data_IF_772769260670
#
_entry.id   IF_772769260670
#
_cell.length_a   1.000
_cell.length_b   1.000
_cell.length_c   1.000
_cell.angle_alpha   90.00
_cell.angle_beta   90.00
_cell.angle_gamma   90.00
#
_symmetry.space_group_name_H-M   'P 1'
#
loop_
_entity.id
_entity.type
_entity.pdbx_description
1 polymer ?
#
# COMPACT_ATOMS: atom_id res chain seq x y z
N UNK A 1 10.58 17.25 -11.70
CA UNK A 1 11.81 16.49 -11.47
C UNK A 1 12.43 16.70 -10.20
N UNK A 2 11.70 16.03 -8.68
CA UNK A 2 12.16 16.47 -7.70
C UNK A 2 13.94 15.87 -7.33
N UNK A 3 14.14 16.22 -6.52
CA UNK A 3 15.45 16.34 -6.02
C UNK A 3 15.94 15.65 -5.01
N UNK A 4 15.50 14.08 -5.34
CA UNK A 4 15.22 12.93 -3.92
C UNK A 4 16.54 12.50 -3.61
N UNK A 5 17.78 13.01 -4.58
CA UNK A 5 19.06 12.33 -4.13
C UNK A 5 19.41 13.36 -3.19
N UNK A 6 19.16 14.60 -2.87
CA UNK A 6 20.18 15.58 -1.85
C UNK A 6 19.76 15.01 -0.33
N UNK A 7 18.66 14.76 -0.03
CA UNK A 7 18.33 14.47 1.32
C UNK A 7 18.78 13.14 2.03
N UNK A 8 18.97 12.32 0.82
CA UNK A 8 19.64 10.21 1.25
C UNK A 8 21.27 10.87 1.03
N UNK A 9 21.99 11.16 0.50
CA UNK A 9 23.26 11.79 0.48
C UNK A 9 23.54 12.29 1.69
N UNK A 10 22.78 13.62 2.01
CA UNK A 10 22.74 14.44 3.75
C UNK A 10 22.78 13.18 4.74
N UNK A 11 21.76 12.10 4.67
CA UNK A 11 21.27 11.47 6.06
C UNK A 11 21.91 10.12 6.02
N UNK A 12 22.97 9.88 4.67
CA UNK A 12 23.96 8.35 4.67
C UNK A 12 25.03 9.44 5.12
N UNK A 13 25.60 10.68 4.95
CA UNK A 13 26.77 11.00 5.52
C UNK A 13 26.29 11.41 6.80
N UNK A 14 25.66 11.83 7.47
CA UNK A 14 25.42 11.96 9.30
C UNK A 14 25.33 10.51 9.78
N UNK A 15 24.95 9.36 9.38
CA UNK A 15 25.64 7.67 9.89
C UNK A 15 26.68 7.41 9.60
N UNK A 16 27.31 8.07 8.40
CA UNK A 16 28.89 7.68 8.19
C UNK A 16 29.83 8.62 8.94
N UNK A 17 28.93 9.73 9.24
CA UNK A 17 29.72 11.04 10.03
C UNK A 17 30.10 10.62 12.01
N UNK A 18 29.03 9.75 12.69
CA UNK A 18 28.89 9.57 13.92
C UNK A 18 29.91 7.84 14.68
N UNK A 19 30.49 7.95 14.96
CA UNK A 19 31.03 7.13 15.52
C UNK A 19 30.14 6.65 16.43
N UNK A 20 29.21 6.66 17.06
CA UNK A 20 28.17 6.07 18.62
C UNK A 20 27.41 5.26 17.01
N UNK A 21 26.84 3.80 17.52
CA UNK A 21 26.54 2.84 16.73
C UNK A 21 24.87 3.41 17.16
N UNK A 22 24.80 4.00 18.06
CA UNK A 22 22.92 3.98 18.58
C UNK A 22 22.69 5.59 17.81
N UNK A 23 23.57 6.26 17.64
CA UNK A 23 23.22 6.99 16.43
C UNK A 23 23.35 6.60 15.26
N UNK A 24 23.57 5.79 14.60
CA UNK A 24 23.69 5.40 13.35
C UNK A 24 22.24 4.53 13.16
N UNK A 25 22.11 3.52 14.50
CA UNK A 25 20.69 3.30 14.06
C UNK A 25 19.27 3.98 14.39
N UNK A 26 19.53 5.15 15.54
CA UNK A 26 18.87 5.53 15.23
C UNK A 26 18.14 6.52 13.76
N UNK A 27 18.93 7.16 12.82
CA UNK A 27 18.74 7.83 11.23
C UNK A 27 18.55 6.61 10.77
N UNK A 28 18.78 4.99 10.69
CA UNK A 28 18.18 3.85 9.83
C UNK A 28 17.44 3.39 10.06
N UNK A 29 16.53 3.41 11.37
CA UNK A 29 15.50 2.69 11.39
C UNK A 29 14.42 3.99 11.49
N UNK A 30 14.96 5.41 11.54
CA UNK A 30 14.03 6.60 11.48
C UNK A 30 13.63 6.74 9.73
N UNK A 31 14.37 6.25 8.60
CA UNK A 31 14.42 6.47 7.59
C UNK A 31 13.45 5.36 7.36
N UNK A 32 13.91 3.81 7.96
CA UNK A 32 12.94 2.82 7.23
C UNK A 32 11.33 3.06 7.78
N UNK A 33 11.61 3.68 8.61
CA UNK A 33 9.61 3.63 8.94
C UNK A 33 9.57 4.94 8.36
N UNK A 34 9.84 5.93 7.68
CA UNK A 34 9.20 6.53 7.10
C UNK A 34 9.18 5.55 5.35
N UNK A 35 10.05 5.01 4.99
CA UNK A 35 9.84 4.13 3.97
C UNK A 35 8.85 3.17 4.14
N UNK A 36 8.29 2.44 5.15
CA UNK A 36 7.22 1.66 5.53
C UNK A 36 5.86 2.74 5.33
N UNK A 37 6.41 3.69 6.19
CA UNK A 37 4.81 3.91 5.98
C UNK A 37 4.74 4.55 4.47
N UNK A 38 5.02 4.91 4.00
CA UNK A 38 5.13 5.54 2.78
C UNK A 38 4.19 4.40 1.64
N UNK A 39 5.27 2.98 1.88
CA UNK A 39 4.68 1.82 1.12
C UNK A 39 3.11 1.11 2.11
N UNK A 40 3.06 1.61 2.93
CA UNK A 40 1.58 1.01 3.86
C UNK A 40 0.27 2.11 3.48
N UNK A 41 0.86 3.41 3.17
CA UNK A 41 -0.50 4.38 2.68
C UNK A 41 -0.67 3.69 0.94
N UNK A 42 0.60 3.59 0.08
CA UNK A 42 0.40 3.23 -1.35
C UNK A 42 -0.78 1.76 -1.12
N UNK A 43 -0.54 0.73 -0.11
CA UNK A 43 -1.14 -0.66 0.27
C UNK A 43 -2.52 0.16 0.00
N UNK A 44 -2.86 1.05 0.69
CA UNK A 44 -4.01 1.24 1.51
C UNK A 44 -5.26 2.07 0.09
N UNK A 45 -4.27 3.19 -0.54
CA UNK A 45 -4.80 3.81 -1.85
C UNK A 45 -4.95 2.46 -2.77
N UNK A 46 -4.38 1.46 -3.55
CA UNK A 46 -4.05 0.29 -4.18
C UNK A 46 -5.26 0.00 -3.99
N UNK A 47 -5.56 -0.61 -2.84
CA UNK A 47 -6.78 -1.28 -1.90
C UNK A 47 -8.43 -0.41 -2.25
N UNK A 48 -8.24 0.57 -2.51
CA UNK A 48 -9.32 1.93 -2.64
C UNK A 48 -9.55 1.77 -3.76
N UNK A 49 -8.43 1.93 -4.92
CA UNK A 49 -8.54 1.79 -6.34
C UNK A 49 -9.51 0.57 -6.77
N UNK A 50 -9.04 -0.54 -6.53
CA UNK A 50 -9.62 -1.22 -7.14
C UNK A 50 -10.56 -1.99 -6.35
N UNK A 51 -11.16 -1.11 -4.89
CA UNK A 51 -12.66 -1.34 -4.56
C UNK A 51 -13.44 -0.34 -5.62
N UNK A 52 -12.64 0.78 -5.66
CA UNK A 52 -13.48 1.56 -7.00
C UNK A 52 -14.07 1.13 -8.09
N UNK A 53 -13.47 0.36 -8.45
CA UNK A 53 -13.30 -0.67 -9.99
C UNK A 53 -14.40 -1.95 -9.51
N UNK A 54 -14.13 -2.74 -8.67
CA UNK A 54 -15.32 -3.47 -8.27
C UNK A 54 -16.98 -2.46 -7.94
N UNK A 55 -17.06 -1.63 -7.57
CA UNK A 55 -17.89 -0.73 -7.43
C UNK A 55 -18.72 -0.55 -8.92
N UNK A 56 -17.93 0.11 -9.68
CA UNK A 56 -17.92 0.68 -11.26
C UNK A 56 -18.63 -0.55 -12.21
N UNK A 57 -18.11 -1.96 -11.96
CA UNK A 57 -18.22 -2.74 -12.30
C UNK A 57 -20.20 -3.41 -12.01
N UNK A 58 -20.55 -3.47 -10.66
CA UNK A 58 -21.72 -3.55 -10.38
C UNK A 58 -22.53 -2.53 -10.96
N UNK A 59 -22.45 -1.21 -11.09
CA UNK A 59 -23.19 -0.59 -11.98
C UNK A 59 -23.33 -1.67 -13.51
N UNK A 60 -21.83 -1.10 -14.02
CA UNK A 60 -22.39 -2.10 -15.37
C UNK A 60 -23.37 -3.62 -15.51
N UNK A 61 -23.34 -4.44 -14.41
CA UNK A 61 -24.03 -5.29 -14.20
C UNK A 61 -25.41 -5.13 -14.13
N UNK A 62 -25.23 -4.55 -13.49
CA UNK A 62 -26.71 -3.75 -13.30
C UNK A 62 -27.44 -3.37 -14.62
N UNK A 63 -26.84 -2.05 -15.01
CA UNK A 63 -27.75 -1.67 -16.72
C UNK A 63 -27.06 -3.02 -17.85
N UNK A 64 -26.28 -3.95 -17.46
CA UNK A 64 -26.86 -4.99 -18.09
C UNK A 64 -27.87 -6.14 -18.13
N UNK A 65 -28.41 -6.08 -17.01
CA UNK A 65 -29.46 -6.60 -16.49
C UNK A 65 -30.59 -6.36 -16.67
N UNK A 66 -30.72 -4.95 -17.17
CA UNK A 66 -31.87 -4.20 -17.50
C UNK A 66 -32.43 -4.50 -19.47
N UNK A 67 -31.25 -4.58 -19.72
CA UNK A 67 -30.76 -4.94 -21.39
C UNK A 67 -31.61 -5.96 -21.83
N UNK A 68 -31.83 -6.31 -23.28
CA UNK A 68 -32.50 -7.87 -23.58
C UNK A 68 -31.70 -8.66 -23.45
N UNK A 69 -31.81 -9.80 -22.62
CA UNK A 69 -30.81 -10.69 -22.45
C UNK A 69 -30.60 -11.85 -23.62
N UNK A 70 -29.91 -11.17 -24.11
CA UNK A 70 -28.95 -12.10 -25.07
C UNK A 70 -27.76 -13.42 -24.62
N UNK A 71 -27.38 -14.12 -25.25
CA UNK A 71 -26.64 -15.25 -24.96
C UNK A 71 -24.90 -14.22 -24.50
N UNK A 72 -24.59 -13.29 -25.21
CA UNK A 72 -23.59 -12.53 -25.21
C UNK A 72 -23.85 -11.13 -23.99
N UNK A 73 -25.08 -10.76 -23.85
CA UNK A 73 -24.93 -10.24 -22.43
C UNK A 73 -24.95 -11.36 -21.20
N UNK A 74 -25.21 -12.11 -21.33
CA UNK A 74 -25.40 -13.16 -20.18
C UNK A 74 -23.82 -13.74 -19.84
N UNK A 75 -22.84 -13.71 -20.37
CA UNK A 75 -21.54 -14.36 -20.68
C UNK A 75 -20.84 -13.02 -20.13
N UNK A 76 -21.00 -11.34 -20.73
CA UNK A 76 -20.28 -10.87 -20.24
C UNK A 76 -20.72 -10.21 -18.70
N UNK A 77 -22.03 -10.10 -18.03
CA UNK A 77 -22.28 -10.41 -16.85
C UNK A 77 -21.69 -11.27 -16.36
N UNK A 78 -21.30 -12.80 -16.50
CA UNK A 78 -20.45 -13.85 -15.61
C UNK A 78 -19.48 -13.32 -15.74
N UNK A 79 -18.60 -12.96 -16.66
CA UNK A 79 -17.32 -12.37 -17.09
C UNK A 79 -16.92 -11.11 -16.02
N UNK A 80 -17.99 -10.26 -15.75
CA UNK A 80 -17.21 -9.42 -15.18
C UNK A 80 -17.53 -9.61 -13.39
N UNK A 81 -18.49 -10.55 -12.66
CA UNK A 81 -18.81 -10.75 -11.88
C UNK A 81 -17.67 -11.75 -11.10
N UNK A 82 -16.87 -12.99 -12.15
CA UNK A 82 -15.55 -13.44 -11.82
C UNK A 82 -14.32 -12.55 -11.90
N UNK A 83 -14.41 -11.11 -12.87
CA UNK A 83 -13.48 -10.01 -12.55
C UNK A 83 -13.48 -9.62 -10.85
N UNK A 84 -14.80 -9.25 -10.34
CA UNK A 84 -15.11 -8.68 -9.47
C UNK A 84 -14.71 -9.36 -8.36
N UNK A 85 -14.82 -11.20 -8.65
CA UNK A 85 -14.34 -11.57 -7.10
C UNK A 85 -12.59 -11.65 -6.56
N UNK A 86 -12.18 -11.75 -7.68
CA UNK A 86 -10.67 -11.57 -7.86
C UNK A 86 -10.38 -10.24 -7.77
N UNK A 87 -11.05 -9.41 -7.95
CA UNK A 87 -10.69 -7.95 -7.30
C UNK A 87 -10.92 -7.33 -5.82
N UNK A 88 -11.67 -7.61 -5.76
CA UNK A 88 -11.90 -8.20 -3.88
C UNK A 88 -11.23 -8.97 -3.34
N UNK A 89 -10.49 -10.19 -3.80
CA UNK A 89 -9.24 -11.18 -3.20
C UNK A 89 -7.90 -9.75 -2.86
N UNK A 90 -8.00 -9.03 -4.32
CA UNK A 90 -6.76 -8.64 -4.50
C UNK A 90 -7.22 -7.22 -3.14
N UNK A 91 -8.01 -6.17 -3.32
CA UNK A 91 -8.54 -5.33 -2.37
C UNK A 91 -7.90 -5.82 -0.84
N UNK A 92 -8.37 -7.18 -0.40
CA UNK A 92 -8.03 -7.53 0.61
C UNK A 92 -7.19 -7.88 0.66
N UNK A 93 -5.97 -8.60 0.12
CA UNK A 93 -4.67 -8.84 -0.06
C UNK A 93 -3.91 -7.65 0.15
N UNK A 94 -4.42 -6.25 -0.51
CA UNK A 94 -3.71 -5.44 -0.25
C UNK A 94 -3.68 -4.54 1.17
N UNK A 95 -4.75 -4.70 2.00
CA UNK A 95 -5.14 -4.23 2.93
C UNK A 95 -4.51 -5.09 4.28
N UNK A 96 -4.54 -6.79 3.84
CA UNK A 96 -3.60 -7.76 4.84
C UNK A 96 -1.74 -6.92 4.67
N UNK A 97 -1.13 -6.85 3.33
CA UNK A 97 0.10 -6.42 3.37
C UNK A 97 0.05 -5.12 4.20
N UNK A 98 -0.83 -3.69 3.99
CA UNK A 98 -0.69 -2.51 4.80
C UNK A 98 -0.58 -3.11 6.12
N UNK A 99 -1.51 -3.64 6.83
CA UNK A 99 -1.61 -3.99 7.97
C UNK A 99 -0.20 -4.70 8.69
N UNK A 100 0.41 -5.60 7.53
CA UNK A 100 2.17 -6.24 7.99
C UNK A 100 2.47 -4.82 8.00
N UNK A 101 2.75 -4.16 7.38
CA UNK A 101 3.75 -2.95 7.87
C UNK A 101 3.54 -2.02 8.63
N UNK A 102 2.33 -1.99 9.20
CA UNK A 102 1.39 -1.14 9.61
C UNK A 102 2.42 -1.56 11.93
N UNK A 103 2.43 -2.84 11.68
CA UNK A 103 2.93 -3.77 12.59
C UNK A 103 4.41 -3.58 12.75
N UNK A 104 5.13 -3.99 11.45
CA UNK A 104 6.74 -3.49 11.75
C UNK A 104 7.11 -2.05 12.02
N UNK A 105 6.05 -1.04 11.66
CA UNK A 105 6.63 0.59 12.05
C UNK A 105 5.67 0.53 13.19
N UNK A 106 5.34 0.41 13.86
CA UNK A 106 4.83 -0.08 15.31
C UNK A 106 6.11 -0.28 15.89
N UNK A 107 6.88 -1.51 15.70
CA UNK A 107 7.90 -2.13 16.70
C UNK A 107 8.99 -1.37 16.42
N UNK A 108 9.52 -0.94 15.12
CA UNK A 108 10.61 0.05 14.85
C UNK A 108 10.49 1.59 15.32
N UNK A 109 8.76 2.11 15.46
CA UNK A 109 9.37 3.02 16.39
C UNK A 109 9.15 2.95 18.40
N UNK A 110 9.09 1.64 18.47
CA UNK A 110 9.39 1.18 19.92
C UNK A 110 10.81 0.84 19.72
N UNK A 111 11.25 0.51 19.32
CA UNK A 111 13.21 0.01 19.16
C UNK A 111 13.81 1.73 19.11
N UNK A 112 13.12 2.45 18.46
CA UNK A 112 13.60 3.85 18.19
C UNK A 112 13.24 4.41 19.44
N UNK A 113 12.42 4.63 19.82
CA UNK A 113 11.88 5.31 22.03
C UNK A 113 12.88 4.46 22.39
N UNK A 114 13.18 3.31 22.64
CA UNK A 114 14.20 2.91 23.43
C UNK A 114 16.05 3.29 23.23
N UNK A 115 16.07 3.24 22.40
CA UNK A 115 17.21 3.92 21.69
C UNK A 115 17.72 5.48 22.39
N UNK A 116 16.56 6.02 22.33
CA UNK A 116 16.64 7.80 22.89
C UNK A 116 16.49 7.57 24.99
N UNK A 117 16.54 6.39 25.25
CA UNK A 117 15.70 6.41 26.80
C UNK A 117 17.86 5.97 26.88
#
# INVERSE_FOLDING_TARGET
MANTGTPLLQELARTTESDDIRDQLLVLFTREVFEDTEKMENYHELSGQVRNGVWIRDRYIKELQTSDMSDEVVDSIEILKRVQLDDMEKASYLLLMAREIQTKVFEKNTFIARLRD
#
